data_IF_846013350584
#
_entry.id   IF_846013350584
#
_cell.length_a   1.000
_cell.length_b   1.000
_cell.length_c   1.000
_cell.angle_alpha   90.00
_cell.angle_beta   90.00
_cell.angle_gamma   90.00
#
_symmetry.space_group_name_H-M   'P 1'
#
loop_
_entity.id
_entity.type
_entity.pdbx_description
1 polymer ?
#
# COMPACT_ATOMS: atom_id res chain seq x y z
N UNK A 1 31.12 57.21 47.05
CA UNK A 1 29.65 57.26 46.05
C UNK A 1 29.95 56.30 45.52
N UNK A 2 29.72 54.74 45.37
CA UNK A 2 28.60 53.93 45.02
C UNK A 2 28.41 53.54 43.72
N UNK A 3 28.64 52.43 42.83
CA UNK A 3 28.24 51.83 41.66
C UNK A 3 27.15 51.39 42.02
N UNK A 4 26.73 51.14 40.34
CA UNK A 4 24.92 50.31 40.53
C UNK A 4 25.10 49.85 39.13
N UNK A 5 24.23 48.95 39.18
CA UNK A 5 24.10 47.70 38.06
C UNK A 5 22.94 48.35 37.69
N UNK A 6 22.06 48.39 36.66
CA UNK A 6 20.36 47.98 35.91
C UNK A 6 21.09 47.56 34.29
N UNK A 7 20.72 46.04 34.77
CA UNK A 7 19.65 45.44 34.24
C UNK A 7 18.99 45.18 32.85
N UNK A 8 19.07 44.59 31.79
CA UNK A 8 18.85 44.14 30.67
C UNK A 8 17.23 42.99 31.01
N UNK A 9 16.05 43.61 30.68
CA UNK A 9 15.17 43.38 31.11
C UNK A 9 13.79 43.72 30.54
N UNK A 10 13.48 43.71 28.84
CA UNK A 10 12.88 44.11 28.25
C UNK A 10 12.12 42.90 27.11
N UNK A 11 13.09 41.93 26.89
CA UNK A 11 12.51 40.92 26.09
C UNK A 11 12.10 39.70 26.14
N UNK A 12 11.21 39.48 27.57
CA UNK A 12 11.33 38.33 27.61
C UNK A 12 9.59 38.79 27.98
N UNK A 13 8.72 39.17 28.00
CA UNK A 13 7.32 39.84 27.77
C UNK A 13 6.39 39.67 26.46
N UNK A 14 6.80 39.69 25.50
CA UNK A 14 5.99 39.75 24.36
C UNK A 14 6.19 38.06 23.41
N UNK A 15 6.96 37.21 23.76
CA UNK A 15 6.82 35.76 23.41
C UNK A 15 5.68 34.93 24.18
N UNK A 16 5.47 35.73 25.68
CA UNK A 16 4.28 34.67 26.72
C UNK A 16 2.68 35.33 26.25
N UNK A 17 2.44 36.32 25.00
CA UNK A 17 1.43 36.60 25.08
C UNK A 17 0.81 35.88 23.81
N UNK A 18 1.66 35.90 22.58
CA UNK A 18 1.48 35.01 21.15
C UNK A 18 1.35 33.57 21.78
N UNK A 19 1.54 33.01 22.89
CA UNK A 19 1.56 31.86 22.96
C UNK A 19 0.05 31.22 23.79
N UNK A 20 0.05 32.18 24.74
CA UNK A 20 -1.67 31.80 25.21
C UNK A 20 -2.52 31.89 24.43
N UNK A 21 -2.58 33.22 23.45
CA UNK A 21 -3.57 33.07 22.12
C UNK A 21 -3.88 31.62 21.04
N UNK A 22 -2.79 31.30 20.82
CA UNK A 22 -2.61 30.12 19.93
C UNK A 22 -3.03 29.08 20.70
N UNK A 23 -2.91 28.94 21.62
CA UNK A 23 -3.38 28.01 22.76
C UNK A 23 -4.92 27.55 22.71
N UNK A 24 -5.50 28.99 23.17
CA UNK A 24 -6.96 29.32 23.34
C UNK A 24 -7.80 29.16 22.09
N UNK A 25 -6.93 29.81 21.20
CA UNK A 25 -7.73 29.33 19.66
C UNK A 25 -7.72 27.58 19.16
N UNK A 26 -6.44 26.65 19.68
CA UNK A 26 -6.33 25.47 19.64
C UNK A 26 -7.33 24.55 20.11
N UNK A 27 -7.57 25.43 21.08
CA UNK A 27 -8.65 25.07 22.56
C UNK A 27 -10.04 24.90 22.06
N UNK A 28 -10.63 26.23 21.47
CA UNK A 28 -12.02 26.51 20.66
C UNK A 28 -12.19 26.04 19.67
N UNK A 29 -11.02 25.46 18.80
CA UNK A 29 -11.34 25.18 17.51
C UNK A 29 -11.61 23.12 18.13
N UNK A 30 -10.73 22.48 18.50
CA UNK A 30 -10.60 20.98 19.33
C UNK A 30 -11.98 20.96 19.97
N UNK A 31 -12.73 21.79 20.62
CA UNK A 31 -14.39 21.89 21.40
C UNK A 31 -15.54 22.07 20.48
N UNK A 32 -15.22 22.82 19.59
CA UNK A 32 -15.85 22.78 18.38
C UNK A 32 -16.13 21.73 17.49
N UNK A 33 -14.99 21.08 17.16
CA UNK A 33 -14.63 19.49 16.57
C UNK A 33 -15.38 18.74 17.08
N UNK A 34 -15.09 18.65 18.61
CA UNK A 34 -15.81 17.71 19.17
C UNK A 34 -17.56 17.87 19.30
N UNK A 35 -17.91 19.39 19.53
CA UNK A 35 -19.06 19.33 19.33
C UNK A 35 -19.79 18.49 17.63
N UNK A 36 -19.33 19.04 16.81
CA UNK A 36 -19.75 18.63 15.22
C UNK A 36 -19.65 17.28 15.41
N UNK A 37 -19.17 16.44 15.97
CA UNK A 37 -18.70 14.87 15.67
C UNK A 37 -19.95 14.56 16.58
N UNK A 38 -19.73 14.70 17.65
CA UNK A 38 -20.92 14.21 18.36
C UNK A 38 -22.80 15.11 17.91
N UNK A 39 -22.73 16.14 17.16
CA UNK A 39 -23.88 16.37 16.61
C UNK A 39 -24.00 15.26 15.61
N UNK A 40 -23.23 14.92 14.77
CA UNK A 40 -23.25 14.21 14.18
C UNK A 40 -23.50 12.17 14.00
N UNK A 41 -22.77 12.02 15.42
CA UNK A 41 -23.19 10.91 15.85
C UNK A 41 -24.80 10.92 16.58
N UNK A 42 -24.93 11.98 16.54
CA UNK A 42 -26.58 11.85 17.62
C UNK A 42 -27.55 12.31 16.52
N UNK A 43 -27.31 12.53 14.95
CA UNK A 43 -27.81 13.25 14.01
C UNK A 43 -28.25 10.99 13.44
N UNK A 44 -26.79 10.97 13.41
CA UNK A 44 -26.92 9.01 12.76
C UNK A 44 -27.59 8.37 13.57
N UNK A 45 -27.36 8.54 15.12
CA UNK A 45 -28.36 7.84 16.11
C UNK A 45 -29.78 7.79 15.93
N UNK A 46 -30.01 9.10 15.18
CA UNK A 46 -31.59 9.37 15.04
C UNK A 46 -32.28 8.72 13.84
N UNK A 47 -30.93 9.01 13.00
CA UNK A 47 -31.78 8.26 11.46
C UNK A 47 -31.72 6.68 11.70
N UNK A 48 -30.99 6.16 12.19
CA UNK A 48 -30.92 4.95 12.47
C UNK A 48 -32.01 4.59 13.90
N UNK A 49 -32.22 4.97 14.05
CA UNK A 49 -33.65 4.75 15.40
C UNK A 49 -34.87 4.82 14.81
N UNK A 50 -35.00 6.23 13.61
CA UNK A 50 -35.99 6.22 12.51
C UNK A 50 -36.44 4.68 11.51
N UNK A 51 -35.16 4.91 11.20
CA UNK A 51 -35.04 3.44 10.07
C UNK A 51 -35.30 2.29 10.77
N UNK A 52 -35.05 1.77 12.10
CA UNK A 52 -35.60 0.36 12.23
C UNK A 52 -36.78 0.71 13.28
N UNK A 53 -37.55 2.12 13.84
CA UNK A 53 -39.33 2.06 13.77
C UNK A 53 -40.35 1.81 12.56
N UNK A 54 -39.36 2.45 11.53
CA UNK A 54 -40.28 1.81 10.26
C UNK A 54 -40.48 0.69 9.84
N UNK A 55 -38.98 0.03 10.18
CA UNK A 55 -38.77 -1.30 9.76
C UNK A 55 -40.03 -2.39 10.64
N UNK A 56 -39.94 -1.95 11.64
CA UNK A 56 -40.95 -2.67 12.82
C UNK A 56 -42.48 -2.13 12.59
N UNK A 57 -42.73 -1.44 11.81
CA UNK A 57 -43.69 -0.55 11.26
C UNK A 57 -45.03 -1.27 10.09
N UNK A 58 -43.75 -2.35 9.76
CA UNK A 58 -44.23 -3.20 8.53
C UNK A 58 -44.24 -4.50 9.10
N UNK A 59 -44.32 -5.10 9.89
CA UNK A 59 -44.84 -6.26 10.41
C UNK A 59 -45.43 -6.83 11.23
N UNK A 60 -46.97 -5.61 11.25
CA UNK A 60 -48.38 -6.09 11.94
C UNK A 60 -49.45 -5.58 11.07
N UNK A 61 -49.62 -6.49 10.48
CA UNK A 61 -51.09 -6.58 9.03
C UNK A 61 -51.14 -7.59 8.82
N UNK A 62 -52.25 -8.45 8.98
CA UNK A 62 -52.87 -10.09 8.75
C UNK A 62 -53.84 -9.60 7.92
N UNK A 63 -53.95 -10.89 6.55
CA UNK A 63 -54.70 -11.13 5.72
C UNK A 63 -56.34 -9.98 5.31
N UNK A 64 -56.37 -9.38 4.35
CA UNK A 64 -57.76 -10.74 3.71
C UNK A 64 -58.23 -9.94 2.23
N UNK A 65 -57.96 -10.89 1.25
CA UNK A 65 -59.10 -10.40 -0.07
C UNK A 65 -58.14 -10.44 -1.54
N UNK A 66 -58.46 -11.12 -2.05
CA UNK A 66 -58.68 -11.59 -3.65
C UNK A 66 -58.32 -10.70 -4.67
N UNK A 67 -58.01 -10.17 -5.59
CA UNK A 67 -57.80 -10.48 -6.88
C UNK A 67 -57.08 -10.37 -7.80
N UNK A 68 -56.86 -10.95 -9.06
CA UNK A 68 -56.43 -11.80 -10.05
C UNK A 68 -55.52 -10.58 -10.80
N UNK A 69 -54.44 -10.54 -10.83
CA UNK A 69 -53.62 -9.67 -11.73
C UNK A 69 -52.02 -10.39 -11.64
N UNK A 70 -51.74 -11.28 -12.71
CA UNK A 70 -50.33 -11.84 -13.22
C UNK A 70 -49.11 -10.46 -13.32
N UNK A 71 -48.40 -9.96 -12.37
CA UNK A 71 -47.20 -8.99 -12.30
C UNK A 71 -46.33 -10.37 -12.29
N UNK A 72 -45.43 -9.73 -13.08
CA UNK A 72 -43.94 -10.72 -13.25
C UNK A 72 -43.43 -10.26 -12.02
N UNK A 73 -42.45 -10.93 -11.24
CA UNK A 73 -41.92 -10.88 -10.02
C UNK A 73 -40.89 -9.90 -10.49
N UNK A 74 -41.24 -8.61 -9.81
CA UNK A 74 -39.89 -7.65 -9.38
C UNK A 74 -38.42 -8.10 -9.25
N UNK A 75 -37.39 -7.94 -9.71
CA UNK A 75 -36.35 -8.59 -9.79
C UNK A 75 -36.02 -8.20 -8.34
N UNK A 76 -35.72 -9.66 -7.34
CA UNK A 76 -34.76 -9.59 -5.97
C UNK A 76 -33.58 -8.51 -5.97
N UNK A 77 -33.77 -7.55 -5.80
CA UNK A 77 -32.79 -6.47 -5.56
C UNK A 77 -31.94 -7.30 -4.47
N UNK A 78 -31.51 -8.49 -4.60
CA UNK A 78 -29.74 -8.97 -3.68
C UNK A 78 -29.19 -7.88 -3.15
N UNK A 79 -28.54 -8.16 -2.08
CA UNK A 79 -27.96 -7.11 -1.01
C UNK A 79 -26.28 -6.97 -2.21
N UNK A 80 -26.32 -5.40 -2.78
CA UNK A 80 -25.47 -5.64 -3.49
C UNK A 80 -24.17 -5.48 -2.92
N UNK A 81 -22.96 -6.07 -3.38
CA UNK A 81 -21.99 -6.69 -2.66
C UNK A 81 -21.34 -4.85 -1.80
N UNK A 82 -20.21 -5.55 -0.83
CA UNK A 82 -19.99 -4.62 0.24
C UNK A 82 -19.02 -3.10 -0.32
N UNK A 83 -18.16 -3.91 -1.36
CA UNK A 83 -17.58 -2.79 -2.26
C UNK A 83 -18.34 -1.97 -3.09
N UNK A 84 -19.56 -2.17 -4.00
CA UNK A 84 -20.09 -1.84 -4.52
C UNK A 84 -21.11 -0.65 -4.02
N UNK A 85 -21.13 -0.16 -2.52
CA UNK A 85 -21.56 0.74 -1.88
C UNK A 85 -20.76 1.95 -1.97
N UNK A 86 -21.49 3.32 -2.26
CA UNK A 86 -21.30 4.27 -2.07
C UNK A 86 -19.25 4.78 -1.91
N UNK A 87 -19.88 4.52 -0.71
CA UNK A 87 -18.40 5.08 0.22
C UNK A 87 -17.54 4.67 -0.38
N UNK A 88 -17.33 3.21 -0.34
CA UNK A 88 -16.30 2.07 -0.59
C UNK A 88 -16.19 2.30 -2.33
N UNK A 89 -16.77 2.39 -3.40
CA UNK A 89 -16.48 3.10 -4.90
C UNK A 89 -16.09 4.48 -4.68
N UNK A 90 -16.13 5.56 -3.69
CA UNK A 90 -15.89 6.36 -3.35
C UNK A 90 -14.06 6.53 -3.21
N UNK A 91 -13.76 5.31 -2.22
CA UNK A 91 -12.33 4.89 -1.16
C UNK A 91 -11.53 4.29 -2.28
N UNK A 92 -12.35 3.65 -3.35
CA UNK A 92 -11.33 2.97 -4.40
C UNK A 92 -10.86 3.98 -5.03
N UNK A 93 -11.66 5.30 -6.16
CA UNK A 93 -11.05 6.20 -6.49
C UNK A 93 -10.50 6.90 -5.87
N UNK A 94 -10.19 6.95 -4.48
CA UNK A 94 -8.95 7.70 -3.54
C UNK A 94 -7.69 6.95 -3.23
N UNK A 95 -8.01 5.49 -3.50
CA UNK A 95 -6.77 4.61 -3.57
C UNK A 95 -6.10 4.80 -4.33
N UNK A 96 -6.54 4.16 -6.03
CA UNK A 96 -6.00 4.87 -7.17
C UNK A 96 -5.54 6.54 -7.12
N UNK A 97 -6.51 7.03 -7.12
CA UNK A 97 -5.78 8.76 -7.18
C UNK A 97 -4.49 8.72 -6.12
N UNK A 98 -4.64 8.23 -4.82
CA UNK A 98 -3.14 8.53 -4.17
C UNK A 98 -2.18 7.89 -4.39
N UNK A 99 -2.37 6.59 -5.20
CA UNK A 99 -1.35 5.61 -5.34
C UNK A 99 -0.76 6.40 -6.89
N UNK A 100 -1.34 6.87 -7.41
CA UNK A 100 -0.73 7.74 -8.88
C UNK A 100 0.03 8.89 -8.60
N UNK A 101 -0.82 9.48 -6.98
CA UNK A 101 -0.03 10.73 -6.47
C UNK A 101 1.49 10.60 -6.41
N UNK A 102 1.71 9.12 -5.93
CA UNK A 102 3.15 8.91 -5.03
C UNK A 102 3.92 8.43 -5.70
N UNK A 103 3.16 7.27 -6.62
CA UNK A 103 4.30 6.58 -7.35
C UNK A 103 4.46 6.63 -8.96
N UNK A 104 3.49 7.89 -9.73
CA UNK A 104 3.41 8.34 -10.54
C UNK A 104 2.57 7.13 -11.67
N UNK A 105 2.30 5.93 -11.00
CA UNK A 105 1.71 4.79 -11.81
C UNK A 105 0.25 4.56 -11.91
N UNK A 106 -0.78 4.10 -12.26
CA UNK A 106 -1.84 3.83 -11.88
C UNK A 106 -1.86 2.33 -11.09
N UNK A 107 -2.76 1.93 -10.11
CA UNK A 107 -3.26 0.89 -9.29
C UNK A 107 -3.27 0.01 -10.57
N UNK A 108 -4.82 0.62 -10.95
CA UNK A 108 -5.21 -0.46 -11.81
C UNK A 108 -4.60 0.08 -13.55
N UNK A 109 -3.96 -1.23 -14.20
CA UNK A 109 -3.97 -1.52 -15.47
C UNK A 109 -4.80 -1.18 -16.28
N UNK A 110 -4.31 -0.76 -17.86
CA UNK A 110 -5.32 -0.94 -18.67
C UNK A 110 -6.44 0.33 -18.36
N UNK A 111 -7.42 0.80 -19.15
CA UNK A 111 -8.53 1.56 -19.25
C UNK A 111 -10.06 1.36 -18.37
N UNK A 112 -9.89 1.36 -16.91
CA UNK A 112 -11.26 1.29 -16.19
C UNK A 112 -11.66 2.04 -16.14
N UNK A 113 -13.09 1.79 -16.24
CA UNK A 113 -14.12 3.06 -16.40
C UNK A 113 -14.29 3.39 -15.12
N UNK A 114 -14.89 4.49 -14.72
CA UNK A 114 -14.78 4.75 -13.44
C UNK A 114 -15.86 4.23 -12.59
N UNK A 115 -17.52 3.81 -13.54
CA UNK A 115 -17.87 3.29 -12.41
C UNK A 115 -18.02 1.77 -12.07
N UNK A 116 -16.16 0.93 -13.01
CA UNK A 116 -15.94 -0.63 -13.23
C UNK A 116 -15.49 -0.27 -11.91
N UNK A 117 -14.12 0.76 -11.40
CA UNK A 117 -12.74 1.03 -10.75
C UNK A 117 -13.41 0.19 -9.46
N UNK A 118 -14.41 -0.06 -8.70
CA UNK A 118 -14.59 -0.94 -7.66
C UNK A 118 -14.69 -2.46 -7.88
N UNK A 119 -15.22 -2.98 -8.96
CA UNK A 119 -15.11 -4.18 -9.15
C UNK A 119 -13.60 -4.73 -9.84
N UNK A 120 -13.31 -3.70 -10.14
CA UNK A 120 -12.08 -4.09 -11.07
C UNK A 120 -10.51 -3.90 -9.63
N UNK A 121 -10.71 -3.14 -8.69
CA UNK A 121 -9.77 -2.97 -7.81
C UNK A 121 -10.16 -4.39 -7.11
N UNK A 122 -11.48 -5.00 -6.49
CA UNK A 122 -11.92 -5.45 -5.77
C UNK A 122 -11.24 -7.25 -6.50
N UNK A 123 -11.18 -7.52 -7.71
CA UNK A 123 -11.00 -8.56 -8.54
C UNK A 123 -9.34 -8.25 -8.85
N UNK A 124 -8.67 -7.50 -8.77
CA UNK A 124 -7.36 -7.03 -9.29
C UNK A 124 -6.08 -8.39 -9.14
N UNK A 125 -5.14 -7.74 -9.92
CA UNK A 125 -4.62 -9.63 -9.97
C UNK A 125 -3.29 -8.91 -8.94
N UNK A 126 -3.58 -9.04 -7.69
CA UNK A 126 -3.00 -8.13 -6.39
C UNK A 126 -3.80 -8.02 -5.34
N UNK A 127 -2.77 -7.96 -3.82
CA UNK A 127 -3.89 -7.92 -2.69
C UNK A 127 -3.67 -6.20 -2.72
N UNK A 128 -4.61 -5.56 -2.44
CA UNK A 128 -4.75 -4.06 -1.93
C UNK A 128 -5.16 -4.29 -0.91
N UNK A 129 -5.41 -3.63 -0.20
CA UNK A 129 -6.00 -2.83 1.54
C UNK A 129 -5.30 -1.92 2.31
N UNK A 130 -6.11 -1.12 2.63
CA UNK A 130 -6.16 -0.29 3.46
C UNK A 130 -6.55 0.10 4.95
N UNK A 131 -6.11 0.89 5.55
CA UNK A 131 -6.88 1.64 6.68
C UNK A 131 -6.41 2.83 6.99
N UNK A 132 -7.22 3.46 7.87
CA UNK A 132 -7.52 4.76 8.58
C UNK A 132 -6.56 5.49 8.88
N UNK A 133 -6.60 6.54 9.62
CA UNK A 133 -5.30 7.37 10.42
C UNK A 133 -5.50 6.40 12.31
N UNK A 134 -6.24 5.64 12.31
CA UNK A 134 -6.34 5.02 13.74
C UNK A 134 -5.84 3.48 13.27
N UNK A 135 -5.44 3.10 11.86
CA UNK A 135 -4.72 2.24 12.22
C UNK A 135 -5.76 0.66 12.17
N UNK A 136 -7.19 1.24 11.80
CA UNK A 136 -8.06 0.57 11.66
C UNK A 136 -8.52 0.39 9.90
N UNK A 137 -8.12 -1.09 9.46
CA UNK A 137 -8.68 -1.49 8.19
C UNK A 137 -9.74 -0.84 8.01
N UNK A 138 -10.03 -0.37 6.37
CA UNK A 138 -11.35 -0.02 6.31
C UNK A 138 -11.59 -0.50 4.52
N UNK A 139 -10.48 -0.97 4.15
CA UNK A 139 -10.47 -1.83 2.39
C UNK A 139 -9.53 -2.89 2.71
N UNK A 140 -10.32 -4.08 1.89
CA UNK A 140 -9.59 -4.96 1.52
C UNK A 140 -10.05 -6.05 0.41
N UNK A 141 -9.06 -6.01 -0.61
CA UNK A 141 -9.69 -6.59 -1.86
C UNK A 141 -9.90 -8.08 -1.76
N UNK A 142 -10.93 -9.13 -2.68
CA UNK A 142 -10.58 -10.48 -2.79
C UNK A 142 -9.50 -11.36 -2.49
N UNK A 143 -8.24 -10.75 -3.12
CA UNK A 143 -7.26 -11.20 -2.53
C UNK A 143 -6.74 -11.18 -0.66
N UNK A 144 -6.94 -10.12 -0.56
CA UNK A 144 -6.77 -9.78 0.76
C UNK A 144 -7.05 -10.49 1.71
N UNK A 145 -8.60 -10.91 1.69
CA UNK A 145 -9.65 -11.59 1.99
C UNK A 145 -9.18 -12.94 2.50
N UNK A 146 -9.04 -13.09 0.90
CA UNK A 146 -8.91 -14.56 1.01
C UNK A 146 -6.94 -15.22 1.83
N UNK A 147 -6.05 -14.19 1.94
CA UNK A 147 -4.75 -14.25 2.32
C UNK A 147 -5.64 -14.23 3.88
N UNK A 148 -6.13 -13.41 4.68
CA UNK A 148 -6.00 -13.17 5.63
C UNK A 148 -7.01 -14.16 6.94
N UNK A 149 -8.14 -15.23 5.64
CA UNK A 149 -8.83 -15.94 5.80
C UNK A 149 -10.07 -15.28 6.97
N UNK A 150 -10.38 -13.91 6.25
CA UNK A 150 -11.67 -13.31 6.53
C UNK A 150 -12.42 -12.93 5.59
N UNK A 151 -14.28 -12.51 5.84
CA UNK A 151 -14.60 -11.96 5.43
C UNK A 151 -14.72 -10.66 5.13
N UNK A 152 -15.36 -9.73 4.10
CA UNK A 152 -15.21 -8.76 4.35
C UNK A 152 -15.33 -7.56 5.99
N UNK A 153 -16.81 -8.09 6.05
CA UNK A 153 -17.04 -7.47 8.07
C UNK A 153 -16.24 -8.25 8.65
N UNK A 154 -15.34 -9.05 8.46
CA UNK A 154 -14.34 -9.41 9.91
C UNK A 154 -13.17 -8.87 9.37
N UNK A 155 -12.65 -8.61 8.52
CA UNK A 155 -11.25 -7.52 7.92
C UNK A 155 -11.92 -5.80 7.82
N UNK A 156 -12.93 -5.61 7.71
CA UNK A 156 -12.71 -3.84 7.44
C UNK A 156 -13.56 -3.91 9.30
N UNK A 157 -12.93 -2.53 10.04
CA UNK A 157 -12.92 -2.46 11.48
C UNK A 157 -12.32 -2.99 11.84
N UNK A 158 -10.84 -4.23 11.39
CA UNK A 158 -9.93 -4.90 12.36
C UNK A 158 -9.08 -3.73 12.65
N UNK A 159 -8.81 -3.80 13.69
CA UNK A 159 -7.30 -3.20 14.09
C UNK A 159 -5.71 -3.58 12.98
N UNK A 160 -5.21 -3.01 12.24
CA UNK A 160 -3.94 -3.65 11.75
C UNK A 160 -2.83 -4.14 12.40
N UNK A 161 -2.86 -4.28 14.02
CA UNK A 161 -2.37 -4.90 14.50
C UNK A 161 -2.44 -6.36 14.74
N UNK A 162 -3.50 -6.73 14.21
CA UNK A 162 -4.29 -8.14 14.41
C UNK A 162 -3.84 -8.75 13.06
N UNK A 163 -3.34 -8.19 12.03
CA UNK A 163 -3.06 -8.82 10.81
C UNK A 163 -1.03 -9.03 11.15
N UNK A 164 -0.49 -8.90 12.17
CA UNK A 164 0.59 -9.51 12.15
C UNK A 164 0.43 -10.43 13.62
N UNK A 165 1.34 -11.07 13.89
CA UNK A 165 1.27 -11.96 15.32
C UNK A 165 0.98 -11.25 16.32
N UNK A 166 0.15 -11.27 17.02
CA UNK A 166 0.28 -10.10 18.36
C UNK A 166 1.06 -10.74 19.75
N UNK A 167 1.42 -11.95 19.40
CA UNK A 167 2.37 -12.25 20.75
C UNK A 167 3.84 -12.10 20.62
N UNK A 168 4.28 -12.02 19.17
CA UNK A 168 5.43 -11.91 18.66
C UNK A 168 5.45 -10.60 18.35
N UNK A 169 6.47 -9.67 19.68
CA UNK A 169 7.09 -8.55 19.98
C UNK A 169 7.92 -8.27 18.74
N UNK A 170 8.78 -8.91 18.41
CA UNK A 170 9.63 -8.41 16.92
C UNK A 170 8.60 -8.50 15.95
N UNK A 171 7.46 -8.93 15.22
CA UNK A 171 6.90 -8.72 14.23
C UNK A 171 6.22 -7.37 14.58
N UNK A 172 5.58 -7.18 15.77
CA UNK A 172 4.66 -6.18 15.74
C UNK A 172 5.79 -4.63 15.87
N UNK A 173 7.29 -4.98 15.85
CA UNK A 173 7.98 -4.27 15.74
C UNK A 173 7.94 -2.95 14.86
N UNK A 174 8.17 -4.37 14.17
CA UNK A 174 8.66 -4.68 12.60
C UNK A 174 7.62 -3.95 11.68
N UNK A 175 6.00 -3.95 12.25
CA UNK A 175 4.89 -3.49 11.68
C UNK A 175 4.68 -1.71 12.34
N UNK A 176 5.18 -1.90 12.99
CA UNK A 176 5.07 0.24 13.80
C UNK A 176 6.30 0.62 12.65
N UNK A 177 7.02 0.22 12.98
CA UNK A 177 8.67 0.91 12.16
C UNK A 177 8.36 0.88 10.68
N UNK A 178 7.29 0.27 10.03
CA UNK A 178 7.39 0.49 8.60
C UNK A 178 6.00 1.38 8.54
N UNK A 179 5.50 1.75 9.18
CA UNK A 179 3.88 1.93 9.72
C UNK A 179 4.69 3.65 9.61
N UNK A 180 5.60 3.73 10.32
CA UNK A 180 6.10 5.14 11.03
C UNK A 180 6.83 5.52 9.48
N UNK A 181 7.38 4.84 9.19
CA UNK A 181 8.54 5.13 7.80
C UNK A 181 7.68 5.63 6.61
N UNK A 182 6.82 5.07 6.39
CA UNK A 182 5.59 5.63 5.38
C UNK A 182 4.81 6.54 6.07
N UNK A 183 4.69 6.89 7.18
CA UNK A 183 4.27 8.14 7.61
C UNK A 183 5.11 9.11 7.59
N UNK A 184 6.19 9.24 7.49
CA UNK A 184 7.08 9.96 6.93
C UNK A 184 7.77 10.61 5.73
N UNK A 185 8.11 9.26 5.01
CA UNK A 185 8.53 9.12 3.39
C UNK A 185 7.77 9.17 2.71
N UNK A 186 5.89 9.09 3.26
CA UNK A 186 5.13 9.09 2.07
C UNK A 186 4.85 7.96 1.59
N UNK A 187 5.59 6.95 0.98
CA UNK A 187 5.98 6.11 0.07
C UNK A 187 7.31 4.84 0.77
N UNK A 188 6.99 3.51 0.53
CA UNK A 188 7.78 2.87 0.42
C UNK A 188 7.51 1.37 -0.24
N UNK A 189 8.63 1.46 -1.12
CA UNK A 189 8.36 0.13 -1.99
C UNK A 189 10.02 -1.23 -1.41
N UNK A 190 9.60 -2.14 -2.03
CA UNK A 190 9.96 -3.49 -1.75
C UNK A 190 10.40 -3.52 -0.07
N UNK A 191 9.25 -3.28 0.72
CA UNK A 191 8.78 -4.03 1.82
C UNK A 191 8.50 -5.42 1.87
N UNK A 192 9.44 -5.83 2.74
CA UNK A 192 9.18 -7.64 2.93
C UNK A 192 8.97 -8.05 4.39
N UNK A 193 8.00 -8.46 4.74
CA UNK A 193 7.74 -8.74 5.89
C UNK A 193 6.61 -9.93 6.82
N UNK A 194 6.97 -10.31 7.65
CA UNK A 194 6.23 -11.52 7.91
C UNK A 194 4.48 -11.13 8.68
N UNK A 195 3.60 -11.86 8.32
CA UNK A 195 2.50 -11.35 8.70
C UNK A 195 1.75 -12.80 8.73
N UNK A 196 0.68 -12.84 9.86
CA UNK A 196 -0.33 -14.12 9.87
C UNK A 196 -1.96 -13.67 10.05
N UNK A 197 -2.51 -15.01 9.34
CA UNK A 197 -4.08 -15.15 9.12
C UNK A 197 -4.85 -15.31 10.32
N UNK A 198 -6.22 -14.78 9.91
CA UNK A 198 -7.31 -14.83 11.33
C UNK A 198 -6.66 -16.29 11.98
N UNK A 199 -6.42 -17.53 11.15
CA UNK A 199 -6.25 -18.80 11.88
C UNK A 199 -5.06 -19.29 11.80
N UNK A 200 -3.93 -18.06 11.96
CA UNK A 200 -2.35 -18.58 12.62
C UNK A 200 -1.49 -19.08 11.79
N UNK A 201 -2.02 -18.96 10.29
CA UNK A 201 -0.99 -19.15 9.25
C UNK A 201 0.00 -17.97 8.51
N UNK A 202 1.46 -18.13 9.25
CA UNK A 202 2.11 -17.20 8.83
C UNK A 202 2.62 -17.54 7.57
N UNK A 203 3.17 -16.15 6.99
CA UNK A 203 3.52 -15.81 5.67
C UNK A 203 4.45 -15.06 5.48
N UNK A 204 5.36 -14.58 4.58
CA UNK A 204 6.15 -13.61 4.08
C UNK A 204 5.73 -12.41 2.93
N UNK A 205 5.23 -11.55 3.45
CA UNK A 205 4.77 -10.52 2.24
C UNK A 205 6.17 -10.35 1.76
N UNK A 206 5.95 -9.91 0.07
CA UNK A 206 7.49 -9.55 -0.87
C UNK A 206 7.18 -8.30 -1.44
N UNK A 207 8.23 -7.58 -1.78
CA UNK A 207 8.07 -6.35 -2.72
C UNK A 207 6.49 -5.57 -2.47
N UNK A 208 6.30 -5.21 -1.51
CA UNK A 208 5.09 -4.40 -0.92
C UNK A 208 5.23 -2.84 -1.02
N UNK A 209 4.43 -2.28 -1.75
CA UNK A 209 4.53 -0.91 -2.21
C UNK A 209 3.24 -0.24 -0.94
N UNK A 210 3.85 0.35 0.38
CA UNK A 210 2.82 1.12 1.06
C UNK A 210 3.29 2.24 1.19
N UNK A 211 2.05 3.03 0.22
CA UNK A 211 1.81 4.81 0.54
C UNK A 211 1.39 5.19 1.35
N UNK A 212 1.24 6.63 2.05
CA UNK A 212 0.29 7.24 2.64
C UNK A 212 -0.71 8.12 2.21
N UNK A 213 -2.22 7.93 1.87
CA UNK A 213 -2.89 8.82 2.09
C UNK A 213 -3.11 10.14 2.18
N UNK A 214 -3.59 11.15 1.46
CA UNK A 214 -3.69 11.94 2.35
C UNK A 214 -5.24 12.94 1.66
N UNK A 215 -5.75 14.02 2.46
CA UNK A 215 -6.45 14.74 2.22
C UNK A 215 -6.24 16.20 1.14
N UNK A 216 -7.08 16.75 0.80
CA UNK A 216 -6.94 18.00 0.01
C UNK A 216 -6.67 18.58 0.99
N UNK A 217 -6.10 19.00 2.02
CA UNK A 217 -4.98 19.77 2.91
C UNK A 217 -3.72 19.40 3.18
N UNK A 218 -3.25 18.28 2.46
CA UNK A 218 -2.38 17.27 3.31
C UNK A 218 -2.22 16.59 4.00
N UNK A 219 -2.95 16.45 4.87
CA UNK A 219 -3.71 15.88 6.48
C UNK A 219 -3.60 14.47 5.96
N UNK A 220 -2.99 13.03 6.77
CA UNK A 220 -2.65 11.81 6.63
C UNK A 220 -4.50 11.75 7.01
N UNK A 221 -4.44 10.67 5.58
CA UNK A 221 -6.21 10.03 6.50
C UNK A 221 -5.95 8.60 6.33
N UNK A 222 -5.05 8.18 5.76
CA UNK A 222 -4.71 6.49 5.81
C UNK A 222 -3.04 6.12 5.58
N UNK A 223 -3.36 4.88 5.27
CA UNK A 223 -2.07 3.78 4.60
C UNK A 223 -3.20 2.92 3.58
N UNK A 224 -2.02 2.49 2.71
CA UNK A 224 -2.66 1.05 2.07
C UNK A 224 -0.99 0.75 1.83
N UNK A 225 -1.35 -0.61 1.03
CA UNK A 225 -0.46 -1.93 0.51
C UNK A 225 -1.29 -2.03 -0.56
N UNK A 226 -0.06 -2.24 -1.32
CA UNK A 226 0.04 -3.28 -2.62
C UNK A 226 1.17 -4.20 -3.04
N UNK A 227 0.66 -5.50 -2.78
CA UNK A 227 1.91 -6.77 -3.44
C UNK A 227 0.92 -7.52 -4.02
N UNK A 228 1.57 -8.49 -5.13
CA UNK A 228 1.39 -9.53 -5.08
C UNK A 228 2.01 -10.92 -4.94
N UNK A 229 2.79 -10.84 -4.31
CA UNK A 229 3.50 -12.36 -3.48
C UNK A 229 3.78 -11.95 -2.38
N UNK A 230 3.82 -13.67 -2.01
CA UNK A 230 3.78 -13.99 -0.69
C UNK A 230 4.45 -15.22 -0.48
N UNK A 231 5.36 -15.97 0.52
CA UNK A 231 5.83 -16.75 0.72
C UNK A 231 5.39 -17.37 2.02
N UNK A 232 4.89 -18.90 2.13
CA UNK A 232 4.01 -19.61 3.06
C UNK A 232 5.18 -19.88 4.25
N UNK A 233 5.11 -19.63 5.55
CA UNK A 233 6.00 -20.18 6.24
C UNK A 233 5.55 -20.81 6.73
N UNK A 234 6.43 -22.20 6.82
CA UNK A 234 6.73 -23.21 7.74
C UNK A 234 6.81 -23.08 9.17
N UNK A 235 6.23 -24.69 9.96
CA UNK A 235 5.78 -23.87 11.72
C UNK A 235 7.56 -23.88 12.21
N UNK A 236 8.59 -24.53 11.90
CA UNK A 236 9.81 -23.85 11.90
C UNK A 236 10.09 -22.92 11.30
N UNK A 237 9.61 -22.10 10.62
CA UNK A 237 9.55 -20.94 10.79
C UNK A 237 10.16 -20.46 8.70
N UNK A 238 10.56 -21.74 8.48
CA UNK A 238 11.55 -21.84 6.67
C UNK A 238 10.31 -21.41 5.66
N UNK A 239 11.28 -21.01 4.97
CA UNK A 239 10.17 -20.68 3.40
C UNK A 239 9.72 -22.13 3.16
N UNK A 240 8.14 -21.89 2.96
CA UNK A 240 7.25 -22.72 1.93
C UNK A 240 6.83 -22.75 0.28
N UNK A 241 5.57 -22.58 0.07
CA UNK A 241 5.19 -22.23 -0.76
C UNK A 241 5.10 -20.71 -1.16
N UNK A 242 5.87 -20.90 -2.11
CA UNK A 242 6.15 -19.18 -3.07
C UNK A 242 4.16 -19.04 -3.65
N UNK A 243 3.70 -18.29 -3.44
CA UNK A 243 2.17 -17.90 -3.98
C UNK A 243 2.11 -16.49 -4.59
N UNK A 244 1.12 -16.12 -5.46
CA UNK A 244 1.08 -15.26 -6.40
C UNK A 244 -0.41 -15.34 -6.95
N UNK A 245 -0.74 -13.86 -6.86
CA UNK A 245 -2.49 -13.57 -7.27
C UNK A 245 -2.23 -13.64 -8.98
N UNK A 246 -3.23 -14.13 -9.44
CA UNK A 246 -3.84 -14.59 -10.86
C UNK A 246 -4.42 -13.63 -11.20
N UNK A 247 -4.93 -13.35 -12.64
CA UNK A 247 -5.95 -12.21 -13.54
C UNK A 247 -6.89 -12.23 -12.60
N UNK A 248 -7.75 -13.23 -11.80
CA UNK A 248 -8.96 -13.59 -11.22
C UNK A 248 -8.61 -12.99 -9.77
N UNK A 249 -7.79 -12.57 -9.56
CA UNK A 249 -7.72 -11.97 -7.79
C UNK A 249 -7.38 -13.62 -6.46
N UNK A 250 -6.98 -14.64 -7.42
CA UNK A 250 -6.60 -15.51 -6.99
C UNK A 250 -5.73 -16.16 -6.51
N UNK A 251 -5.39 -16.45 -5.14
CA UNK A 251 -3.57 -17.39 -5.23
C UNK A 251 -3.72 -18.39 -5.45
N UNK A 252 -2.55 -18.52 -6.37
CA UNK A 252 -1.80 -19.37 -7.03
C UNK A 252 -0.65 -19.81 -6.47
N UNK A 253 0.18 -20.57 -6.66
CA UNK A 253 1.54 -21.73 -6.23
C UNK A 253 2.14 -20.80 -7.50
N UNK A 254 3.37 -20.09 -7.10
CA UNK A 254 4.30 -19.60 -8.05
C UNK A 254 4.97 -20.84 -9.17
N UNK A 255 4.01 -21.81 -9.86
CA UNK A 255 4.58 -22.62 -10.58
C UNK A 255 5.65 -22.14 -11.80
N UNK A 256 6.42 -20.68 -11.71
CA UNK A 256 7.63 -20.44 -12.43
C UNK A 256 8.46 -20.67 -11.54
N UNK A 257 8.69 -20.81 -10.21
CA UNK A 257 9.80 -20.47 -9.23
C UNK A 257 9.77 -22.67 -9.14
N UNK A 258 10.62 -22.89 -9.59
CA UNK A 258 11.25 -24.00 -9.91
C UNK A 258 11.99 -23.68 -8.35
N UNK A 259 12.34 -24.39 -7.43
CA UNK A 259 12.46 -24.01 -6.07
C UNK A 259 14.26 -23.11 -6.51
N UNK A 260 13.46 -22.07 -5.80
CA UNK A 260 15.02 -20.89 -5.71
C UNK A 260 15.73 -21.43 -4.27
N UNK A 261 16.79 -22.38 -5.10
CA UNK A 261 17.75 -22.52 -4.06
C UNK A 261 18.09 -21.31 -3.68
N UNK A 262 18.83 -21.09 -2.41
CA UNK A 262 18.79 -19.97 -1.37
C UNK A 262 19.36 -18.95 -2.18
N UNK A 263 19.07 -17.61 -2.64
CA UNK A 263 19.24 -16.90 -3.24
C UNK A 263 20.21 -15.81 -1.90
N UNK A 264 21.18 -16.61 -1.41
CA UNK A 264 22.57 -16.70 -0.59
C UNK A 264 23.20 -16.37 -2.18
N UNK A 265 23.27 -14.66 -2.69
CA UNK A 265 24.27 -14.52 -3.29
C UNK A 265 25.68 -15.27 -2.89
N UNK A 266 25.80 -15.70 -4.66
CA UNK A 266 27.41 -17.32 -4.52
C UNK A 266 28.18 -15.82 -4.87
N UNK A 267 28.58 -15.43 -3.93
CA UNK A 267 29.60 -14.49 -4.07
C UNK A 267 30.91 -14.11 -5.02
N UNK A 268 31.10 -15.77 -4.87
CA UNK A 268 32.31 -16.27 -5.65
C UNK A 268 31.69 -16.37 -7.18
N UNK A 269 30.30 -16.62 -7.09
CA UNK A 269 29.80 -16.93 -8.98
C UNK A 269 29.49 -15.27 -9.45
N UNK A 270 29.44 -14.46 -8.70
CA UNK A 270 29.18 -13.11 -8.55
C UNK A 270 30.66 -12.25 -9.19
N UNK A 271 31.56 -12.84 -8.57
CA UNK A 271 33.16 -12.39 -8.52
C UNK A 271 33.79 -12.61 -9.54
N UNK A 272 32.95 -14.36 -10.40
CA UNK A 272 33.66 -14.86 -11.02
C UNK A 272 32.77 -14.14 -12.66
N UNK A 273 31.46 -13.75 -13.00
CA UNK A 273 30.84 -12.87 -13.41
C UNK A 273 31.10 -11.52 -13.61
N UNK A 274 32.13 -11.33 -12.26
CA UNK A 274 32.66 -9.51 -12.88
C UNK A 274 33.92 -9.46 -12.97
N UNK A 275 34.44 -11.01 -12.85
CA UNK A 275 35.67 -10.84 -13.85
C UNK A 275 35.78 -11.33 -14.86
N UNK A 276 34.46 -12.43 -15.40
CA UNK A 276 34.48 -12.58 -17.32
C UNK A 276 34.21 -10.94 -18.01
N UNK A 277 33.11 -9.99 -16.96
CA UNK A 277 32.48 -9.27 -17.85
C UNK A 277 33.73 -7.97 -18.03
N UNK A 278 34.55 -7.57 -17.09
CA UNK A 278 35.57 -6.86 -16.74
C UNK A 278 36.62 -7.29 -18.23
N UNK A 279 36.96 -8.53 -18.48
CA UNK A 279 37.94 -9.25 -19.48
C UNK A 279 37.10 -9.20 -21.03
N UNK A 280 35.70 -9.06 -20.79
CA UNK A 280 34.94 -8.88 -22.41
C UNK A 280 35.20 -7.41 -22.09
N UNK A 281 34.76 -6.46 -21.48
CA UNK A 281 35.00 -4.91 -21.54
C UNK A 281 36.17 -4.65 -22.33
N UNK A 282 37.61 -5.18 -21.76
CA UNK A 282 38.81 -4.81 -21.69
C UNK A 282 39.02 -5.28 -23.41
N UNK A 283 38.86 -6.69 -23.80
CA UNK A 283 38.90 -7.02 -24.95
C UNK A 283 37.98 -6.01 -25.96
N UNK A 284 36.39 -5.88 -25.71
CA UNK A 284 35.78 -5.41 -26.67
C UNK A 284 36.60 -3.56 -26.79
N UNK A 285 37.11 -2.88 -26.15
CA UNK A 285 38.11 -1.66 -25.71
C UNK A 285 39.09 -2.02 -26.85
N UNK A 286 39.26 -2.82 -26.87
CA UNK A 286 40.44 -3.00 -27.57
C UNK A 286 39.93 -3.13 -29.47
N UNK A 287 39.12 -3.54 -29.53
CA UNK A 287 38.35 -3.83 -30.40
C UNK A 287 38.06 -2.47 -31.36
N UNK A 288 37.74 -1.31 -30.21
CA UNK A 288 37.33 -0.01 -30.49
C UNK A 288 38.42 0.90 -30.89
N UNK A 289 39.23 0.14 -30.68
CA UNK A 289 40.75 0.99 -30.17
C UNK A 289 41.34 0.53 -31.55
N UNK A 290 41.33 -0.66 -32.36
CA UNK A 290 42.49 -1.16 -33.32
C UNK A 290 41.13 -0.28 -34.49
N UNK A 291 39.91 -0.35 -34.66
CA UNK A 291 39.32 0.53 -35.50
C UNK A 291 39.78 1.72 -35.66
N UNK A 292 40.08 2.71 -35.00
CA UNK A 292 39.96 3.82 -34.86
C UNK A 292 41.82 4.04 -35.01
N UNK A 293 42.86 2.76 -34.74
CA UNK A 293 43.80 3.08 -35.57
C UNK A 293 44.15 2.89 -36.78
N UNK A 294 43.16 2.11 -37.20
CA UNK A 294 42.98 1.97 -38.59
C UNK A 294 42.12 3.04 -39.32
N UNK A 295 41.80 3.93 -38.80
CA UNK A 295 41.04 5.62 -39.28
C UNK A 295 40.34 5.34 -39.54
N UNK A 296 39.11 4.95 -38.28
CA UNK A 296 38.48 4.88 -38.21
C UNK A 296 37.70 5.68 -36.82
N UNK A 297 36.21 6.50 -37.72
CA UNK A 297 35.89 7.79 -36.60
C UNK A 297 34.70 7.48 -35.64
N UNK A 298 34.30 8.18 -35.00
CA UNK A 298 32.87 7.66 -34.23
C UNK A 298 31.64 7.98 -35.21
N UNK A 299 31.91 8.59 -36.43
CA UNK A 299 30.64 8.46 -36.99
C UNK A 299 30.53 7.34 -38.16
N UNK A 300 31.58 6.25 -38.31
CA UNK A 300 31.51 5.54 -38.94
C UNK A 300 30.73 4.08 -38.42
N UNK A 301 30.12 3.30 -39.15
CA UNK A 301 28.52 2.10 -38.46
C UNK A 301 29.39 1.42 -37.81
N UNK A 302 31.10 0.58 -37.91
CA UNK A 302 31.31 -0.15 -37.39
C UNK A 302 31.97 0.46 -36.18
N UNK A 303 32.33 1.35 -36.01
CA UNK A 303 32.87 2.41 -34.57
C UNK A 303 31.74 2.25 -34.03
N UNK A 304 30.83 2.84 -34.69
CA UNK A 304 29.55 2.67 -33.49
C UNK A 304 28.85 1.18 -32.76
N UNK A 305 28.86 0.53 -34.05
CA UNK A 305 28.53 -0.86 -33.48
C UNK A 305 29.38 -1.41 -32.53
N UNK A 306 30.96 -1.21 -32.68
CA UNK A 306 31.83 -1.86 -31.13
C UNK A 306 31.63 -1.16 -30.23
N UNK A 307 30.90 -0.20 -30.21
CA UNK A 307 30.91 0.96 -28.86
C UNK A 307 29.59 0.75 -28.64
N UNK A 308 28.39 0.33 -29.27
CA UNK A 308 27.69 0.39 -28.45
C UNK A 308 27.86 -1.20 -27.69
N UNK A 309 28.58 -2.54 -28.43
CA UNK A 309 28.54 -3.71 -27.83
C UNK A 309 29.38 -3.13 -26.42
N UNK A 310 30.48 -2.35 -26.39
CA UNK A 310 30.93 -2.09 -25.01
C UNK A 310 30.35 -1.25 -23.93
N UNK A 311 29.20 -0.48 -24.64
CA UNK A 311 28.45 0.12 -23.47
C UNK A 311 27.37 -0.93 -22.76
N UNK A 312 26.71 -1.89 -23.46
CA UNK A 312 26.13 -3.13 -23.53
C UNK A 312 26.84 -3.98 -21.88
N UNK A 313 28.36 -4.35 -22.61
CA UNK A 313 29.26 -5.00 -21.83
C UNK A 313 29.30 -4.38 -20.35
N UNK A 314 29.14 -3.15 -20.12
CA UNK A 314 29.72 -2.12 -19.10
C UNK A 314 28.26 -2.09 -18.23
N UNK A 315 26.99 -1.62 -18.56
CA UNK A 315 26.01 -1.44 -18.06
C UNK A 315 25.90 -3.05 -17.35
N UNK A 316 26.21 -4.47 -17.75
CA UNK A 316 25.67 -5.46 -17.44
C UNK A 316 27.12 -5.71 -16.11
N UNK A 317 28.42 -5.34 -16.49
CA UNK A 317 29.15 -5.53 -15.43
C UNK A 317 28.81 -4.20 -14.32
N UNK A 318 28.44 -2.75 -14.56
CA UNK A 318 28.00 -2.17 -13.34
C UNK A 318 26.89 -2.92 -12.75
N UNK A 319 25.76 -3.57 -13.04
CA UNK A 319 24.91 -4.73 -12.10
C UNK A 319 25.34 -5.82 -11.83
N UNK A 320 26.67 -6.05 -12.12
CA UNK A 320 27.27 -7.19 -11.36
C UNK A 320 27.95 -6.82 -10.46
N UNK A 321 28.38 -5.30 -10.72
CA UNK A 321 29.39 -4.80 -9.56
C UNK A 321 28.29 -4.29 -8.34
N UNK A 322 27.42 -3.83 -9.03
CA UNK A 322 25.92 -3.60 -7.53
C UNK A 322 25.28 -4.60 -6.94
N UNK A 323 25.40 -5.82 -7.21
CA UNK A 323 24.95 -7.16 -6.46
C UNK A 323 26.39 -7.51 -5.36
N UNK A 324 27.55 -6.94 -5.49
CA UNK A 324 28.37 -7.54 -4.49
C UNK A 324 28.72 -5.98 -3.37
N UNK A 325 27.83 -4.38 -3.28
CA UNK A 325 27.91 -3.30 -2.76
C UNK A 325 27.25 -3.91 -1.37
#
# INVERSE_FOLDING_TARGET
MLLSRASSSTMVYAVRARSRDVRTNAKKKSAKDKARKAERAASNKKELESLTKRRESVDDGEDEDDDDAVAAPAPTMGKSAPYESTDIVMHTLALGGSYKAKTGEKLLRGNVLVHEAASALFNAPFVCASHDAEDTFNYGNKAALALWELDWDGFVGMKSTKSADVEDATTQAERRALLDKAASDGLITNYSGVRMSSTGKKFRVENATVWTMTNGDGVKTGQAVRFEKVVRLNADGSDGDAMVVNENGEWVKDVVASPAEDKVVDVDAVKALVAELSAQVEAQAAVVRELKDNGGTNADDDVKAAVSVLLDVKAKLSEAEAKLA
#
